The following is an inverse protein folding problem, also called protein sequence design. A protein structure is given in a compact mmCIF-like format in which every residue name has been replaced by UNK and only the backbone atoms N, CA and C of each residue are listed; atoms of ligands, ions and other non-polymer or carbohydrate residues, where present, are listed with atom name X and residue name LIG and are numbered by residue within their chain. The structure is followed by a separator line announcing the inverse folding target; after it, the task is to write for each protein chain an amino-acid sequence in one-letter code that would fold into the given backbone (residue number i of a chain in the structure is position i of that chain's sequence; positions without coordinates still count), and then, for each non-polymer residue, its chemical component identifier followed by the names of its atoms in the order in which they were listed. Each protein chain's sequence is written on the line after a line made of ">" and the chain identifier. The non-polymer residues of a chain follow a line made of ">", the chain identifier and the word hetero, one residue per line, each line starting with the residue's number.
data_IF_526029195399
#
_entry.id   IF_526029195399
#
_cell.length_a   1.000
_cell.length_b   1.000
_cell.length_c   1.000
_cell.angle_alpha   90.00
_cell.angle_beta   90.00
_cell.angle_gamma   90.00
#
_symmetry.space_group_name_H-M   'P 1'
#
loop_
_entity.id
_entity.type
_entity.pdbx_description
1 polymer ?
#
# COMPACT_ATOMS: atom_id res chain seq x y z
N UNK A 1 25.30 10.92 -2.32
CA UNK A 1 25.63 9.75 -2.02
C UNK A 1 25.66 9.04 -0.93
N UNK A 2 23.95 9.00 -1.00
CA UNK A 2 23.30 8.40 0.00
C UNK A 2 21.80 7.11 -1.10
N UNK A 3 21.85 7.28 -1.80
CA UNK A 3 20.83 6.15 -3.30
C UNK A 3 21.43 4.80 -2.87
N UNK A 4 22.72 4.26 -2.44
CA UNK A 4 23.11 2.93 -2.49
C UNK A 4 21.87 2.14 -1.74
N UNK A 5 22.02 2.81 -0.17
CA UNK A 5 21.16 1.99 0.78
C UNK A 5 20.39 1.28 0.65
N UNK A 6 19.52 2.38 -0.14
CA UNK A 6 18.02 1.95 -0.76
C UNK A 6 18.08 0.60 -1.43
N UNK A 7 18.21 0.63 -2.44
CA UNK A 7 18.30 0.27 -3.62
C UNK A 7 18.77 -1.18 -3.32
N UNK A 8 19.65 -1.34 -2.41
CA UNK A 8 20.77 -2.87 -1.71
C UNK A 8 19.44 -3.63 -0.90
N UNK A 9 18.54 -3.18 -0.10
CA UNK A 9 17.99 -3.72 0.35
C UNK A 9 15.98 -3.77 -0.16
N UNK A 10 15.97 -2.88 -0.92
CA UNK A 10 14.11 -3.53 -1.35
C UNK A 10 14.84 -4.46 -2.93
N UNK A 11 15.84 -4.76 -3.32
CA UNK A 11 16.01 -5.41 -4.88
C UNK A 11 15.08 -6.84 -4.48
N UNK A 12 14.77 -7.38 -3.62
CA UNK A 12 14.88 -8.96 -3.53
C UNK A 12 13.20 -9.09 -3.67
N UNK A 13 12.42 -8.24 -3.32
CA UNK A 13 10.77 -9.06 -3.45
C UNK A 13 9.74 -8.25 -4.92
N UNK A 14 10.35 -7.53 -4.79
CA UNK A 14 9.97 -6.23 -5.54
C UNK A 14 10.66 -5.88 -6.52
N UNK A 15 10.55 -6.39 -8.10
CA UNK A 15 11.06 -5.82 -9.30
C UNK A 15 10.47 -4.63 -9.28
N UNK A 16 11.36 -3.17 -9.74
CA UNK A 16 10.79 -2.28 -9.89
C UNK A 16 10.36 -2.29 -11.45
N UNK A 17 8.64 -2.05 -11.57
CA UNK A 17 7.82 -1.96 -12.95
C UNK A 17 8.40 -0.76 -13.28
N UNK A 18 9.52 -0.99 -14.68
CA UNK A 18 9.85 0.10 -15.19
C UNK A 18 8.64 0.93 -15.98
N UNK A 19 8.19 1.38 -14.53
CA UNK A 19 7.20 2.81 -15.44
C UNK A 19 7.29 3.70 -15.86
N UNK A 20 8.51 3.85 -16.47
CA UNK A 20 9.80 4.69 -17.34
C UNK A 20 9.34 4.46 -18.62
N UNK A 21 8.92 3.14 -19.10
CA UNK A 21 8.49 2.84 -20.20
C UNK A 21 6.61 2.68 -20.76
N UNK A 22 6.23 3.40 -19.53
CA UNK A 22 5.01 3.86 -19.77
C UNK A 22 4.96 5.22 -20.54
N UNK A 23 4.03 4.67 -21.85
CA UNK A 23 3.82 6.14 -22.93
C UNK A 23 3.11 7.37 -22.80
N UNK A 24 2.28 6.85 -21.59
CA UNK A 24 1.04 8.36 -21.20
C UNK A 24 2.17 8.94 -20.21
N UNK A 25 2.16 9.86 -20.05
CA UNK A 25 3.04 11.21 -18.75
C UNK A 25 2.32 10.54 -17.76
N UNK A 26 1.16 11.33 -17.38
CA UNK A 26 0.17 11.05 -16.26
C UNK A 26 -0.11 9.79 -15.89
N UNK A 27 -0.14 8.69 -16.63
CA UNK A 27 -0.52 7.39 -15.95
C UNK A 27 1.12 6.60 -15.52
N UNK A 28 2.00 7.06 -16.38
CA UNK A 28 3.93 6.77 -15.14
C UNK A 28 3.39 7.80 -14.10
N UNK A 29 3.11 8.87 -13.72
CA UNK A 29 3.32 9.73 -12.33
C UNK A 29 2.66 9.10 -11.59
N UNK A 30 0.75 8.19 -12.18
CA UNK A 30 0.42 7.39 -11.13
C UNK A 30 1.09 6.26 -10.51
N UNK A 31 1.44 5.39 -11.29
CA UNK A 31 2.84 4.24 -10.95
C UNK A 31 3.78 4.63 -9.93
N UNK A 32 4.36 6.16 -10.80
CA UNK A 32 5.81 6.05 -9.87
C UNK A 32 4.94 6.43 -8.19
N UNK A 33 4.00 7.12 -8.32
CA UNK A 33 3.68 7.86 -6.98
C UNK A 33 3.17 6.58 -6.36
N UNK A 34 2.15 5.77 -6.69
CA UNK A 34 1.65 4.15 -6.15
C UNK A 34 2.90 3.47 -5.95
N UNK A 35 4.48 3.32 -6.25
CA UNK A 35 5.30 2.54 -6.38
C UNK A 35 6.08 2.99 -5.04
N UNK A 36 6.04 4.67 -4.52
CA UNK A 36 6.75 5.31 -3.86
C UNK A 36 5.73 5.31 -2.20
N UNK A 37 4.49 5.23 -2.82
CA UNK A 37 3.71 4.27 -1.64
C UNK A 37 4.34 3.02 -1.02
N UNK A 38 4.09 1.96 -1.84
CA UNK A 38 4.17 0.80 -1.49
C UNK A 38 6.28 0.63 -0.82
N UNK A 39 6.59 1.36 -1.29
CA UNK A 39 8.67 1.74 -0.51
C UNK A 39 8.03 2.14 0.84
N UNK A 40 7.52 3.15 1.24
CA UNK A 40 7.66 3.92 2.05
C UNK A 40 6.21 2.30 3.53
N UNK A 41 5.59 1.87 3.14
CA UNK A 41 4.51 1.16 3.82
C UNK A 41 5.63 0.05 4.23
N UNK A 42 5.91 -0.61 3.17
CA UNK A 42 7.35 -1.80 3.45
C UNK A 42 8.42 -1.34 4.41
N UNK A 43 8.77 -0.20 3.96
CA UNK A 43 10.09 0.53 4.82
C UNK A 43 9.74 0.62 6.23
N UNK A 44 8.05 1.27 7.10
CA UNK A 44 8.03 1.34 7.96
C UNK A 44 7.39 0.15 8.77
N UNK A 45 6.91 -0.89 7.83
CA UNK A 45 6.99 -2.42 8.55
C UNK A 45 7.79 -3.34 8.87
N UNK A 46 8.89 -2.85 7.91
CA UNK A 46 10.39 -3.62 8.09
C UNK A 46 11.44 -2.60 9.16
N UNK A 47 10.83 -1.39 9.73
CA UNK A 47 11.45 -0.18 10.41
C UNK A 47 11.64 -0.98 11.74
N UNK A 48 10.99 -2.14 12.62
CA UNK A 48 11.41 -2.37 13.62
C UNK A 48 12.78 -3.55 13.91
N UNK A 49 12.80 -4.42 12.37
CA UNK A 49 13.38 -5.36 12.40
C UNK A 49 15.25 -4.39 11.94
N UNK A 50 14.84 -3.51 10.86
CA UNK A 50 15.89 -2.75 11.22
C UNK A 50 16.94 -2.08 11.93
N UNK A 51 15.67 -1.56 13.63
CA UNK A 51 16.11 -1.08 14.14
C UNK A 51 17.04 -2.48 15.65
N UNK A 52 16.63 -3.26 15.58
CA UNK A 52 16.70 -4.95 15.67
C UNK A 52 18.46 -5.01 15.33
N UNK A 53 18.40 -5.25 14.10
CA UNK A 53 19.56 -5.44 13.63
C UNK A 53 20.85 -4.13 14.05
N UNK A 54 20.39 -3.19 13.87
CA UNK A 54 21.16 -2.08 14.37
C UNK A 54 21.68 -1.99 15.61
N UNK A 55 20.59 -2.44 15.98
CA UNK A 55 21.29 -2.76 17.99
C UNK A 55 21.97 -3.87 18.13
N UNK A 56 21.92 -5.20 17.43
CA UNK A 56 22.87 -5.75 17.88
C UNK A 56 23.91 -5.31 17.28
N UNK A 57 24.19 -5.00 16.21
CA UNK A 57 25.58 -4.87 15.64
C UNK A 57 26.42 -3.85 16.20
N UNK A 58 25.78 -2.86 16.89
CA UNK A 58 25.98 -1.50 17.81
C UNK A 58 26.41 -2.08 18.94
N UNK A 59 25.76 -3.00 20.09
CA UNK A 59 25.83 -3.89 20.99
C UNK A 59 27.01 -4.96 20.95
N UNK A 60 27.63 -5.39 19.72
CA UNK A 60 28.34 -6.80 19.32
C UNK A 60 29.69 -5.44 19.11
N UNK A 61 29.39 -4.65 17.97
CA UNK A 61 30.57 -4.00 17.82
C UNK A 61 31.41 -2.96 19.28
N UNK A 62 30.56 -2.71 19.48
CA UNK A 62 31.19 -1.89 21.12
C UNK A 62 31.51 -3.06 22.02
N UNK A 63 31.01 -4.23 22.24
CA UNK A 63 31.74 -5.46 22.76
C UNK A 63 33.19 -5.79 22.61
N UNK A 64 33.10 -5.70 20.93
CA UNK A 64 34.25 -5.62 20.57
C UNK A 64 35.07 -5.20 20.57
N UNK A 65 34.80 -4.17 20.68
CA UNK A 65 35.86 -2.43 20.79
C UNK A 65 36.48 -2.18 21.93
N UNK A 66 35.14 -2.27 23.07
CA UNK A 66 35.69 -2.55 24.29
C UNK A 66 36.56 -3.13 25.13
N UNK A 67 36.74 -4.92 24.21
CA UNK A 67 37.27 -6.09 25.01
C UNK A 67 38.96 -5.08 24.14
N UNK A 68 38.83 -4.67 22.68
CA UNK A 68 40.13 -4.29 22.08
C UNK A 68 41.21 -2.98 22.72
N UNK A 69 40.28 -2.52 23.46
CA UNK A 69 40.67 -0.84 23.88
C UNK A 69 41.26 -1.02 25.64
N UNK A 70 40.42 -1.48 26.22
CA UNK A 70 40.29 -1.88 27.79
C UNK A 70 40.81 -3.47 28.03
N UNK A 71 40.71 -4.66 27.31
CA UNK A 71 40.76 -6.02 27.54
C UNK A 71 39.87 -6.52 28.43
N UNK A 72 40.29 -7.03 29.48
CA UNK A 72 39.30 -7.91 30.15
C UNK A 72 39.24 -6.81 31.97
N UNK A 73 39.86 -5.64 31.54
CA UNK A 73 40.04 -4.56 32.70
C UNK A 73 39.06 -3.96 32.88
N UNK A 74 38.11 -4.01 33.96
CA UNK A 74 37.02 -3.63 34.11
C UNK A 74 36.70 -2.05 34.59
N UNK A 75 38.01 -1.50 34.79
CA UNK A 75 38.11 0.21 34.90
C UNK A 75 37.77 0.77 33.84
N UNK A 76 36.56 1.23 33.11
CA UNK A 76 36.00 1.89 32.14
C UNK A 76 36.15 3.11 32.45
N UNK A 77 36.61 3.96 31.50
CA UNK A 77 37.30 5.72 30.82
C UNK A 77 36.23 6.25 31.64
N UNK A 78 36.85 7.59 31.97
CA UNK A 78 36.20 8.66 32.74
C UNK A 78 35.44 9.60 32.08
N UNK A 79 35.28 9.19 30.82
CA UNK A 79 34.19 10.08 29.60
C UNK A 79 35.36 10.94 28.57
N UNK A 80 34.46 11.36 27.86
CA UNK A 80 34.61 11.83 26.64
C UNK A 80 35.81 12.40 26.71
N UNK A 81 36.63 12.61 27.65
CA UNK A 81 38.18 13.51 27.35
C UNK A 81 38.97 12.29 27.62
N UNK A 82 38.57 11.34 27.71
CA UNK A 82 39.71 9.92 27.66
C UNK A 82 40.55 9.94 26.33
N UNK A 83 41.13 9.55 26.02
CA UNK A 83 42.28 8.89 24.73
C UNK A 83 41.38 7.87 24.33
N UNK A 84 41.36 6.89 25.57
CA UNK A 84 40.99 5.33 25.27
C UNK A 84 39.37 5.31 24.91
N UNK A 85 38.52 6.69 25.53
CA UNK A 85 37.09 6.63 25.15
C UNK A 85 37.46 6.91 23.25
N UNK A 86 38.30 8.05 23.17
CA UNK A 86 38.18 8.62 21.63
C UNK A 86 38.36 7.60 20.41
N UNK A 87 39.74 6.44 21.36
CA UNK A 87 40.27 5.12 20.02
C UNK A 87 38.86 4.25 20.58
N UNK A 88 38.09 4.20 21.60
CA UNK A 88 36.57 3.04 21.79
C UNK A 88 36.01 3.31 20.74
N UNK A 89 35.22 4.65 20.49
CA UNK A 89 34.53 5.65 19.30
C UNK A 89 35.06 5.53 17.97
N UNK A 90 36.53 5.53 17.94
CA UNK A 90 37.19 5.08 16.63
C UNK A 90 36.79 3.75 15.98
N UNK A 91 37.20 2.92 16.56
CA UNK A 91 36.89 1.32 16.46
C UNK A 91 35.57 1.33 15.94
N UNK A 92 34.27 2.10 16.73
CA UNK A 92 33.06 1.59 16.70
C UNK A 92 32.61 1.98 15.15
N UNK A 93 32.96 3.54 15.20
CA UNK A 93 32.78 4.17 13.70
C UNK A 93 33.74 3.35 12.53
N UNK A 94 34.49 2.71 12.32
CA UNK A 94 35.74 2.45 11.66
C UNK A 94 34.24 0.67 11.09
N UNK A 95 34.21 0.14 12.26
CA UNK A 95 33.33 -0.80 11.83
C UNK A 95 32.10 -0.53 11.31
N UNK A 96 31.08 0.72 11.56
CA UNK A 96 30.17 0.98 10.95
C UNK A 96 30.02 1.10 9.64
N UNK A 97 31.11 1.94 9.29
CA UNK A 97 31.39 2.51 8.02
C UNK A 97 32.17 1.49 6.85
N UNK A 98 32.87 0.41 7.71
CA UNK A 98 33.14 -0.84 7.05
C UNK A 98 32.10 -1.88 6.23
N UNK A 99 30.72 -1.88 8.00
CA UNK A 99 29.89 -2.56 7.35
C UNK A 99 28.83 -1.75 6.18
N UNK A 100 29.11 0.14 6.66
CA UNK A 100 28.23 0.49 5.38
C UNK A 100 28.81 0.44 3.93
N UNK A 101 29.93 0.50 4.11
CA UNK A 101 31.17 0.27 2.51
C UNK A 101 30.74 -0.98 2.30
N UNK A 102 30.43 -2.04 2.80
CA UNK A 102 30.43 -3.80 2.48
C UNK A 102 29.46 -3.79 1.15
N UNK A 103 29.96 -4.05 -0.08
CA UNK A 103 28.38 -4.89 -1.04
C UNK A 103 28.01 -5.89 -0.30
N UNK A 104 26.60 -5.66 -0.34
CA UNK A 104 25.48 -6.17 0.03
C UNK A 104 25.71 -8.06 -0.54
N UNK A 105 26.01 -9.13 0.24
CA UNK A 105 26.25 -10.24 -0.16
C UNK A 105 24.90 -10.88 -0.95
N UNK A 106 24.65 -11.42 -1.54
CA UNK A 106 24.03 -11.97 -2.32
C UNK A 106 22.97 -12.69 -1.13
N UNK A 107 23.77 -13.35 -0.13
CA UNK A 107 23.31 -13.76 0.97
C UNK A 107 21.99 -12.49 1.96
N UNK A 108 22.92 -10.99 2.07
CA UNK A 108 22.58 -10.46 2.85
C UNK A 108 20.86 -9.88 2.01
N UNK A 109 20.82 -9.64 1.09
CA UNK A 109 19.99 -9.66 -0.20
C UNK A 109 18.79 -10.91 0.04
N UNK A 110 19.31 -12.07 -0.28
CA UNK A 110 18.40 -13.31 0.43
C UNK A 110 17.73 -13.32 1.90
N UNK A 111 18.50 -12.97 2.17
CA UNK A 111 18.11 -12.76 4.30
C UNK A 111 16.89 -11.76 4.24
N UNK A 112 17.27 -10.21 3.49
CA UNK A 112 16.58 -9.46 3.02
C UNK A 112 15.28 -9.67 2.38
N UNK A 113 15.53 -10.41 1.48
CA UNK A 113 14.03 -11.47 1.31
C UNK A 113 12.91 -12.07 1.87
N UNK A 114 13.76 -13.06 2.61
CA UNK A 114 13.17 -13.83 3.26
C UNK A 114 12.39 -13.30 4.65
N UNK A 115 13.54 -11.76 5.01
CA UNK A 115 13.33 -11.04 6.06
C UNK A 115 11.61 -10.26 5.99
N UNK A 116 11.33 -10.34 4.47
CA UNK A 116 9.49 -9.40 4.57
C UNK A 116 8.78 -10.37 5.04
N UNK A 117 9.02 -11.90 5.07
CA UNK A 117 7.60 -12.47 5.39
C UNK A 117 8.13 -13.03 6.43
N UNK A 118 9.63 -13.74 6.42
CA UNK A 118 9.82 -14.64 7.82
C UNK A 118 10.29 -13.59 8.69
N UNK A 119 10.46 -12.20 9.07
CA UNK A 119 10.66 -11.63 10.05
C UNK A 119 9.13 -11.30 10.88
N UNK A 120 7.96 -11.29 10.22
CA UNK A 120 6.30 -10.69 10.57
C UNK A 120 6.55 -12.38 11.54
N UNK A 121 7.31 -13.44 11.13
CA UNK A 121 6.46 -14.59 11.36
C UNK A 121 7.77 -15.09 12.82
N UNK A 122 8.98 -14.33 12.47
CA UNK A 122 10.06 -14.82 13.45
C UNK A 122 9.54 -13.60 14.83
N UNK A 123 8.68 -12.55 14.74
CA UNK A 123 8.05 -11.81 15.71
C UNK A 123 6.81 -12.26 16.82
N UNK A 124 6.26 -13.47 15.74
CA UNK A 124 5.45 -14.55 16.50
C UNK A 124 6.05 -15.37 17.77
N UNK A 125 7.42 -15.62 17.24
CA UNK A 125 7.85 -16.36 18.35
C UNK A 125 8.72 -15.42 19.47
N UNK A 126 8.56 -14.43 19.61
CA UNK A 126 8.80 -13.79 20.72
C UNK A 126 8.18 -14.50 22.20
N UNK A 127 8.29 -14.65 23.05
CA UNK A 127 7.77 -15.40 24.61
C UNK A 127 6.92 -14.77 24.73
N UNK A 128 5.20 -14.78 25.18
CA UNK A 128 4.37 -14.20 25.54
C UNK A 128 4.11 -13.93 26.71
N UNK A 129 5.21 -13.56 27.53
CA UNK A 129 5.90 -13.24 28.69
C UNK A 129 5.77 -11.96 28.88
N UNK A 130 5.29 -11.21 28.23
CA UNK A 130 5.46 -10.10 26.80
C UNK A 130 5.10 -8.66 27.80
N UNK A 131 6.26 -8.43 29.23
CA UNK A 131 6.11 -7.36 29.91
C UNK A 131 6.02 -6.02 29.32
N UNK A 132 6.34 -6.10 28.24
CA UNK A 132 6.91 -4.47 27.55
C UNK A 132 5.92 -4.65 26.33
N UNK A 133 4.74 -5.17 26.03
CA UNK A 133 3.50 -4.95 25.48
C UNK A 133 4.02 -5.23 23.81
N UNK A 134 5.04 -5.51 23.83
CA UNK A 134 5.64 -5.37 22.44
C UNK A 134 5.15 -6.22 20.77
N UNK A 135 4.23 -7.21 21.12
CA UNK A 135 2.81 -7.84 20.66
C UNK A 135 1.84 -6.62 20.16
N UNK A 136 1.50 -5.82 20.70
CA UNK A 136 0.48 -5.29 20.40
C UNK A 136 0.88 -3.80 19.50
N UNK A 137 1.87 -3.86 20.20
CA UNK A 137 2.98 -2.71 19.06
C UNK A 137 3.27 -3.28 17.34
N UNK A 138 3.67 -4.70 17.69
CA UNK A 138 3.73 -5.24 15.94
C UNK A 138 2.50 -5.50 15.71
N UNK A 139 1.60 -6.10 16.01
CA UNK A 139 0.02 -6.19 15.83
C UNK A 139 -0.82 -4.43 14.92
N UNK A 140 -0.53 -3.49 15.96
CA UNK A 140 -0.45 -2.52 14.93
C UNK A 140 0.00 -1.87 13.92
N UNK A 141 1.56 -2.61 13.95
CA UNK A 141 2.48 -2.31 12.59
C UNK A 141 2.16 -2.99 11.17
N UNK A 142 1.64 -4.34 11.74
CA UNK A 142 1.14 -5.30 10.34
C UNK A 142 -0.22 -4.81 10.00
N UNK A 143 -1.76 -3.95 10.93
CA UNK A 143 -2.58 -3.87 10.46
C UNK A 143 -2.48 -2.15 9.67
N UNK A 144 -1.48 -1.59 10.25
CA UNK A 144 -1.24 -0.36 9.41
C UNK A 144 -0.69 -0.63 8.23
N UNK A 145 0.25 -1.90 8.10
CA UNK A 145 0.35 -1.87 6.39
C UNK A 145 -0.55 -2.20 5.83
N UNK A 146 -1.55 -3.29 6.44
CA UNK A 146 -2.96 -3.82 5.84
C UNK A 146 -3.91 -2.36 5.30
N UNK A 147 -3.66 -1.32 5.98
CA UNK A 147 -4.73 -0.34 5.95
C UNK A 147 -3.94 0.47 4.81
N UNK A 148 -2.51 0.84 4.84
CA UNK A 148 -1.72 1.19 3.83
C UNK A 148 -1.70 0.98 2.52
N UNK A 149 -1.83 -0.27 2.35
CA UNK A 149 -1.69 -0.81 1.13
C UNK A 149 -3.12 -1.00 0.21
N UNK A 150 -4.44 -1.01 0.98
CA UNK A 150 -5.77 -0.34 0.83
C UNK A 150 -5.86 1.13 0.05
N UNK A 151 -5.00 1.74 0.89
CA UNK A 151 -5.47 3.28 0.47
C UNK A 151 -4.21 3.87 -0.82
N UNK A 152 -3.12 2.84 -0.92
CA UNK A 152 -2.22 3.09 -1.74
C UNK A 152 -3.36 2.85 -3.21
N UNK A 153 -3.65 1.88 -3.18
CA UNK A 153 -4.55 0.92 -4.05
C UNK A 153 -6.07 1.96 -4.27
N UNK A 154 -6.45 2.41 -3.09
CA UNK A 154 -7.67 3.32 -3.65
C UNK A 154 -7.11 4.41 -4.04
N UNK A 155 -6.15 5.12 -3.99
CA UNK A 155 -5.46 6.54 -4.27
C UNK A 155 -5.37 6.19 -5.82
N UNK A 156 -4.17 4.90 -6.37
CA UNK A 156 -4.31 4.57 -7.50
C UNK A 156 -5.67 4.27 -8.59
N UNK A 157 -6.25 3.42 -7.81
CA UNK A 157 -7.89 3.61 -8.51
C UNK A 157 -8.53 4.52 -8.93
N UNK A 158 -8.71 5.50 -8.09
CA UNK A 158 -9.25 6.93 -8.11
C UNK A 158 -8.43 7.85 -9.07
N UNK A 159 -7.32 7.88 -9.19
CA UNK A 159 -6.45 8.53 -10.37
C UNK A 159 -6.45 8.01 -11.34
N UNK A 160 -6.08 6.98 -11.61
CA UNK A 160 -6.24 6.26 -13.13
C UNK A 160 -7.55 6.24 -14.01
N UNK A 161 -9.15 6.67 -12.90
CA UNK A 161 -10.14 6.41 -13.42
C UNK A 161 -10.15 7.89 -13.81
N UNK A 162 -9.48 8.69 -13.48
CA UNK A 162 -9.88 10.08 -13.40
C UNK A 162 -9.01 10.49 -15.20
N UNK A 163 -7.53 9.80 -15.01
CA UNK A 163 -6.54 10.28 -16.02
C UNK A 163 -7.12 9.64 -17.72
N UNK A 164 -7.46 8.36 -17.52
CA UNK A 164 -8.00 7.69 -18.34
C UNK A 164 -9.60 8.18 -18.98
N UNK A 165 -10.11 8.98 -18.36
CA UNK A 165 -11.37 9.32 -18.49
C UNK A 165 -10.96 11.09 -19.20
N UNK A 166 -9.89 11.50 -18.54
CA UNK A 166 -9.32 13.20 -19.23
C UNK A 166 -8.37 12.84 -19.91
N UNK A 167 -8.47 11.28 -20.71
CA UNK A 167 -7.70 11.14 -22.23
C UNK A 167 -8.42 10.53 -23.29
N UNK A 168 -9.16 10.21 -23.12
CA UNK A 168 -10.27 9.49 -23.76
C UNK A 168 -11.94 9.81 -23.15
N UNK A 169 -12.20 11.51 -23.35
CA UNK A 169 -13.48 11.28 -23.07
C UNK A 169 -14.71 11.25 -23.92
N UNK A 170 -14.55 11.07 -24.85
CA UNK A 170 -15.31 10.61 -26.39
C UNK A 170 -15.88 9.32 -25.91
N UNK A 171 -14.52 8.48 -25.93
CA UNK A 171 -15.20 6.90 -25.46
C UNK A 171 -15.30 6.80 -24.26
N UNK A 172 -15.22 7.13 -23.24
CA UNK A 172 -15.19 6.52 -21.77
C UNK A 172 -16.06 7.56 -21.23
N UNK A 173 -16.20 8.81 -21.45
CA UNK A 173 -17.27 9.92 -20.48
C UNK A 173 -18.55 9.63 -20.41
N UNK A 174 -18.88 8.74 -22.05
CA UNK A 174 -20.67 8.45 -21.63
C UNK A 174 -21.07 7.36 -21.07
N UNK A 175 -19.84 6.67 -20.17
CA UNK A 175 -20.42 5.67 -19.23
C UNK A 175 -20.94 4.78 -19.66
N UNK A 176 -20.88 4.19 -21.00
CA UNK A 176 -21.62 3.23 -21.68
C UNK A 176 -21.04 2.00 -21.29
N UNK A 177 -20.27 1.71 -20.32
CA UNK A 177 -20.44 0.42 -19.32
C UNK A 177 -21.79 -0.32 -19.32
N UNK A 178 -21.52 -1.63 -18.84
CA UNK A 178 -22.92 -2.38 -18.56
C UNK A 178 -23.52 -1.66 -17.17
N UNK A 179 -24.86 -1.69 -17.08
CA UNK A 179 -25.19 -1.26 -16.06
C UNK A 179 -25.39 -2.16 -14.60
N UNK A 180 -24.97 -1.56 -13.44
CA UNK A 180 -24.35 -2.77 -12.31
C UNK A 180 -25.39 -3.17 -11.66
N UNK A 181 -26.80 -3.10 -12.37
CA UNK A 181 -27.78 -4.68 -11.72
C UNK A 181 -27.17 -5.68 -11.47
N UNK A 182 -26.15 -5.92 -12.08
CA UNK A 182 -25.80 -7.66 -12.19
C UNK A 182 -24.55 -7.53 -11.04
N UNK A 183 -23.83 -6.22 -10.47
CA UNK A 183 -23.30 -6.45 -9.15
C UNK A 183 -23.66 -7.06 -8.02
N UNK A 184 -23.75 -7.81 -7.11
CA UNK A 184 -23.92 -8.52 -6.08
C UNK A 184 -23.91 -6.88 -4.96
N UNK A 185 -25.19 -6.61 -4.70
CA UNK A 185 -25.00 -5.31 -4.07
C UNK A 185 -24.99 -5.35 -2.38
N UNK A 186 -24.26 -5.57 -1.65
CA UNK A 186 -23.95 -5.74 -0.36
C UNK A 186 -24.36 -4.30 0.07
N UNK A 187 -25.82 -3.98 -0.31
CA UNK A 187 -26.80 -2.81 0.33
C UNK A 187 -26.59 -2.08 2.06
N UNK A 188 -25.80 -1.82 2.09
CA UNK A 188 -25.90 -0.68 2.95
C UNK A 188 -26.54 0.15 2.17
N UNK A 189 -27.82 1.07 2.73
CA UNK A 189 -28.25 2.04 1.91
C UNK A 189 -27.40 3.02 2.14
N UNK A 190 -26.63 4.06 1.25
CA UNK A 190 -25.98 5.00 1.66
C UNK A 190 -26.96 5.50 2.55
N UNK A 191 -26.18 6.25 3.60
CA UNK A 191 -27.33 7.11 4.45
C UNK A 191 -27.30 8.22 3.60
N UNK A 192 -28.88 9.19 3.68
CA UNK A 192 -29.00 9.79 2.59
C UNK A 192 -28.51 11.65 2.93
N UNK A 193 -27.18 11.43 3.70
CA UNK A 193 -26.22 12.37 4.14
C UNK A 193 -25.06 12.48 3.62
N UNK A 194 -24.72 11.59 2.82
CA UNK A 194 -23.21 11.58 1.61
C UNK A 194 -23.79 12.30 0.53
N UNK A 195 -24.93 12.50 -0.23
CA UNK A 195 -25.04 13.75 -0.55
C UNK A 195 -24.48 14.77 0.52
N UNK A 196 -24.19 15.78 0.08
CA UNK A 196 -23.73 17.09 0.59
C UNK A 196 -24.39 17.31 1.60
N UNK A 197 -24.48 17.72 2.50
CA UNK A 197 -25.37 19.28 3.33
C UNK A 197 -26.21 19.46 2.70
N UNK A 198 -27.33 19.64 3.28
CA UNK A 198 -28.21 20.74 2.43
C UNK A 198 -27.74 22.17 2.55
N UNK A 199 -27.11 22.48 1.73
CA UNK A 199 -26.49 24.01 1.63
C UNK A 199 -27.87 24.26 1.05
N UNK A 200 -27.89 25.82 0.93
CA UNK A 200 -29.09 26.98 1.18
C UNK A 200 -29.17 26.86 -0.67
N UNK A 201 -30.28 27.36 -0.31
CA UNK A 201 -30.81 27.94 -2.23
C UNK A 201 -30.04 28.17 -3.22
N UNK A 202 -28.81 27.65 -3.04
CA UNK A 202 -28.25 27.78 -4.22
C UNK A 202 -28.41 26.56 -4.81
N UNK A 203 -29.34 26.20 -5.65
CA UNK A 203 -29.61 25.39 -6.55
C UNK A 203 -28.65 25.12 -7.52
N UNK A 204 -27.80 23.85 -7.14
CA UNK A 204 -26.78 23.64 -8.02
C UNK A 204 -27.55 23.44 -9.57
N UNK A 205 -27.38 24.43 -10.30
CA UNK A 205 -27.54 24.46 -11.97
C UNK A 205 -26.78 22.94 -12.88
N UNK A 206 -28.27 21.97 -12.84
CA UNK A 206 -27.53 20.65 -13.38
C UNK A 206 -27.63 21.05 -14.95
N UNK A 207 -26.28 22.39 -15.62
CA UNK A 207 -26.15 22.22 -16.63
C UNK A 207 -25.37 20.83 -17.00
N UNK A 208 -26.31 20.38 -17.94
CA UNK A 208 -26.20 19.01 -19.17
C UNK A 208 -25.08 19.30 -19.99
N UNK A 209 -24.00 18.26 -19.71
CA UNK A 209 -22.97 18.10 -20.67
C UNK A 209 -22.45 18.90 -21.72
N UNK A 210 -24.09 17.97 -22.74
CA UNK A 210 -24.16 18.40 -24.03
C UNK A 210 -24.33 20.01 -24.41
N UNK A 211 -24.83 20.66 -23.40
CA UNK A 211 -25.62 21.87 -23.42
C UNK A 211 -23.85 22.76 -23.35
N UNK A 212 -22.98 22.14 -22.92
CA UNK A 212 -21.90 22.82 -22.59
C UNK A 212 -20.76 22.04 -23.60
N UNK A 213 -20.69 21.44 -24.52
CA UNK A 213 -20.72 20.78 -25.78
C UNK A 213 -21.21 21.60 -27.00
N UNK A 214 -22.20 22.10 -27.28
CA UNK A 214 -23.17 23.03 -28.26
C UNK A 214 -22.59 23.86 -28.36
N UNK A 215 -22.17 25.28 -26.95
CA UNK A 215 -21.57 26.37 -26.95
C UNK A 215 -20.40 26.90 -26.70
N UNK A 216 -19.39 24.99 -27.51
CA UNK A 216 -17.54 25.02 -27.62
C UNK A 216 -17.54 25.42 -26.42
N UNK A 217 -17.50 24.83 -25.31
CA UNK A 217 -17.03 24.69 -23.93
C UNK A 217 -16.09 23.22 -24.06
N UNK A 218 -14.60 23.42 -23.78
CA UNK A 218 -13.96 22.16 -24.40
C UNK A 218 -13.75 21.58 -23.02
N UNK A 219 -14.49 20.50 -22.24
CA UNK A 219 -14.02 19.66 -21.07
C UNK A 219 -13.51 18.49 -21.42
N UNK A 220 -12.78 18.64 -22.40
CA UNK A 220 -11.89 17.39 -22.58
C UNK A 220 -11.06 16.71 -21.59
N UNK A 221 -10.47 17.27 -21.02
CA UNK A 221 -9.41 17.13 -20.09
C UNK A 221 -9.93 17.16 -19.22
N UNK A 222 -10.85 17.62 -18.38
CA UNK A 222 -11.89 17.47 -17.18
C UNK A 222 -12.85 16.68 -17.19
N UNK A 223 -13.31 16.10 -17.85
CA UNK A 223 -14.67 14.65 -17.38
C UNK A 223 -14.30 14.01 -16.38
N UNK A 224 -12.65 13.46 -16.50
CA UNK A 224 -12.68 12.55 -15.11
C UNK A 224 -12.99 13.26 -13.79
N UNK A 225 -12.24 13.99 -13.89
CA UNK A 225 -12.40 15.29 -12.60
C UNK A 225 -13.98 15.83 -12.24
N UNK A 226 -14.55 15.68 -13.27
CA UNK A 226 -16.20 16.32 -13.02
C UNK A 226 -16.99 15.07 -12.73
N UNK A 227 -16.93 13.87 -13.63
CA UNK A 227 -17.76 12.67 -13.03
C UNK A 227 -16.87 11.51 -11.92
N UNK A 228 -16.22 11.89 -11.54
CA UNK A 228 -15.64 11.41 -10.16
C UNK A 228 -16.61 11.48 -9.24
N UNK A 229 -16.85 13.03 -8.52
CA UNK A 229 -17.86 13.54 -7.91
C UNK A 229 -18.94 12.78 -7.84
N UNK A 230 -19.73 11.95 -8.41
CA UNK A 230 -20.39 11.22 -9.02
C UNK A 230 -20.48 9.91 -8.32
N UNK A 231 -19.18 9.63 -7.66
CA UNK A 231 -18.57 8.60 -7.50
C UNK A 231 -18.00 8.70 -6.01
N UNK A 232 -18.80 7.60 -4.89
CA UNK A 232 -17.45 7.02 -3.71
C UNK A 232 -16.29 6.66 -3.72
N UNK A 233 -15.30 7.01 -4.11
CA UNK A 233 -13.85 5.98 -4.26
C UNK A 233 -13.78 5.67 -2.54
N UNK A 234 -13.91 6.38 -1.73
CA UNK A 234 -13.58 5.19 -0.76
C UNK A 234 -14.14 4.47 -0.37
N UNK A 235 -14.92 4.03 -1.29
CA UNK A 235 -15.65 2.49 -0.94
C UNK A 235 -14.91 1.50 -2.19
N UNK A 236 -15.28 0.27 -1.77
CA UNK A 236 -14.78 -0.21 -3.14
C UNK A 236 -15.77 -0.56 -4.06
N UNK A 237 -17.15 -0.77 -3.16
CA UNK A 237 -18.24 -0.53 -4.44
C UNK A 237 -18.86 0.81 -5.16
N UNK A 238 -18.27 1.92 -4.49
CA UNK A 238 -18.11 2.64 -5.46
C UNK A 238 -17.22 2.77 -6.60
N UNK A 239 -15.64 2.38 -6.22
CA UNK A 239 -14.63 2.23 -7.46
C UNK A 239 -15.15 1.13 -8.13
N UNK A 240 -15.94 0.16 -7.82
CA UNK A 240 -16.59 -1.09 -9.02
C UNK A 240 -17.78 0.02 -9.86
N UNK A 241 -18.51 0.38 -9.00
CA UNK A 241 -19.28 1.10 -9.89
C UNK A 241 -18.72 2.04 -10.80
N UNK A 242 -18.09 2.94 -10.55
CA UNK A 242 -17.30 3.73 -11.74
C UNK A 242 -16.86 3.07 -12.86
N UNK A 243 -15.97 2.26 -12.27
CA UNK A 243 -15.15 1.68 -13.37
C UNK A 243 -15.87 0.96 -13.94
N UNK A 244 -16.93 -0.61 -13.82
CA UNK A 244 -17.89 -1.06 -14.58
C UNK A 244 -18.69 0.00 -15.44
N UNK A 245 -19.12 1.41 -15.03
CA UNK A 245 -19.89 2.44 -16.06
C UNK A 245 -18.66 2.64 -17.35
N UNK A 246 -17.42 3.46 -16.71
CA UNK A 246 -16.40 3.61 -17.17
C UNK A 246 -16.46 2.69 -19.13
N UNK A 247 -15.78 1.64 -18.41
CA UNK A 247 -15.22 0.72 -18.80
C UNK A 247 -16.48 -1.07 -19.76
N UNK A 248 -16.15 -0.47 -21.10
CA UNK A 248 -17.07 -1.83 -21.73
C UNK A 248 -16.63 -2.71 -21.71
N UNK A 249 -17.12 -4.11 -22.03
CA UNK A 249 -16.63 -5.50 -22.26
C UNK A 249 -16.09 -5.86 -23.07
N UNK A 250 -14.64 -4.93 -23.75
CA UNK A 250 -14.14 -4.97 -24.73
C UNK A 250 -12.44 -4.75 -23.59
N UNK A 251 -12.77 -3.93 -22.70
CA UNK A 251 -11.99 -4.00 -21.35
C UNK A 251 -11.85 -5.08 -20.44
N UNK A 252 -11.90 -6.03 -20.68
CA UNK A 252 -12.02 -7.06 -19.91
C UNK A 252 -11.05 -7.16 -18.70
N UNK A 253 -9.98 -6.84 -19.03
CA UNK A 253 -8.79 -6.48 -18.15
C UNK A 253 -8.57 -5.79 -16.83
N UNK A 254 -9.06 -4.89 -17.22
CA UNK A 254 -9.92 -3.67 -16.39
C UNK A 254 -10.68 -4.60 -15.28
N UNK A 255 -11.70 -4.63 -15.65
CA UNK A 255 -12.70 -5.14 -14.92
C UNK A 255 -12.30 -6.49 -14.33
N UNK A 256 -11.53 -7.46 -14.99
CA UNK A 256 -11.21 -8.04 -13.98
C UNK A 256 -10.30 -7.82 -12.51
N UNK A 257 -9.05 -6.56 -13.10
CA UNK A 257 -8.68 -6.31 -11.81
C UNK A 257 -9.49 -5.91 -10.58
N UNK A 258 -10.20 -4.81 -11.06
CA UNK A 258 -10.73 -4.06 -9.89
C UNK A 258 -12.15 -5.29 -8.97
N UNK A 259 -12.56 -5.77 -10.24
CA UNK A 259 -13.47 -6.93 -9.11
C UNK A 259 -12.96 -8.40 -9.01
N UNK A 260 -11.25 -8.51 -8.59
CA UNK A 260 -10.82 -9.26 -8.56
C UNK A 260 -11.12 -9.82 -6.59
N UNK A 261 -11.45 -10.86 -6.43
CA UNK A 261 -12.05 -11.15 -4.93
C UNK A 261 -10.98 -10.52 -3.67
N UNK A 262 -9.04 -10.73 -4.10
CA UNK A 262 -8.44 -10.41 -3.07
C UNK A 262 -8.52 -8.82 -2.81
N UNK A 263 -8.80 -8.31 -3.72
CA UNK A 263 -9.07 -6.53 -3.24
C UNK A 263 -10.62 -6.21 -2.25
N UNK A 264 -11.82 -7.22 -2.31
CA UNK A 264 -12.44 -7.35 -1.58
C UNK A 264 -12.11 -7.68 -0.52
N UNK A 265 -11.18 -8.95 0.04
CA UNK A 265 -10.84 -9.57 1.06
C UNK A 265 -10.00 -8.15 1.85
N UNK A 266 -8.90 -7.46 0.85
CA UNK A 266 -8.39 -6.65 1.95
C UNK A 266 -9.25 -5.09 2.32
N UNK A 267 -10.19 -5.06 1.76
CA UNK A 267 -11.26 -3.57 1.87
C UNK A 267 -12.02 -3.89 3.00
N UNK A 268 -12.21 -5.77 3.24
CA UNK A 268 -12.78 -5.62 4.31
C UNK A 268 -12.39 -5.92 5.61
N UNK A 269 -11.40 -6.52 5.50
CA UNK A 269 -9.65 -6.92 6.42
C UNK A 269 -9.72 -5.34 7.22
N UNK A 270 -9.48 -4.34 6.24
CA UNK A 270 -9.37 -2.80 6.60
C UNK A 270 -10.18 -2.14 7.29
N UNK A 271 -11.83 -2.39 6.35
CA UNK A 271 -12.83 -2.40 7.29
C UNK A 271 -13.12 -2.47 8.76
N UNK A 272 -12.39 -3.66 9.65
CA UNK A 272 -12.49 -4.44 10.75
C UNK A 272 -11.57 -3.65 11.19
N UNK A 273 -10.05 -3.54 10.67
CA UNK A 273 -8.91 -2.71 11.72
C UNK A 273 -9.61 -1.31 12.35
N UNK A 274 -10.22 -0.61 10.93
CA UNK A 274 -10.19 1.01 10.89
C UNK A 274 -11.70 1.26 11.48
N UNK A 275 -12.44 0.61 11.90
CA UNK A 275 -13.74 0.91 12.11
C UNK A 275 -14.18 -0.21 13.52
N UNK A 276 -13.92 -1.70 13.55
CA UNK A 276 -13.88 -2.35 14.13
C UNK A 276 -12.72 -2.88 15.66
N UNK A 277 -11.96 -2.22 15.11
CA UNK A 277 -10.61 -2.31 16.36
C UNK A 277 -9.91 -3.54 16.09
N UNK A 278 -10.62 -4.07 14.74
CA UNK A 278 -9.43 -5.19 13.89
C UNK A 278 -10.39 -6.82 14.26
N UNK A 279 -11.77 -6.27 15.15
CA UNK A 279 -12.87 -7.71 15.59
C UNK A 279 -13.54 -7.92 14.33
N UNK A 280 -13.97 -8.86 14.11
CA UNK A 280 -14.73 -9.92 13.20
C UNK A 280 -16.03 -9.45 13.67
N UNK A 281 -16.35 -8.35 12.85
CA UNK A 281 -17.80 -7.98 13.17
C UNK A 281 -18.81 -8.98 11.98
N UNK A 282 -20.24 -9.18 12.63
CA UNK A 282 -20.93 -9.95 11.40
C UNK A 282 -21.15 -9.42 10.09
N UNK A 283 -20.80 -7.97 9.51
CA UNK A 283 -20.72 -7.82 8.32
C UNK A 283 -19.20 -8.61 7.70
N UNK A 284 -18.21 -8.46 8.14
CA UNK A 284 -16.71 -9.67 7.80
C UNK A 284 -17.20 -10.93 7.39
N UNK A 285 -18.22 -11.32 8.75
CA UNK A 285 -18.19 -12.49 8.91
C UNK A 285 -18.71 -13.22 7.58
N UNK A 286 -19.51 -12.24 6.58
CA UNK A 286 -20.21 -12.39 6.21
C UNK A 286 -19.84 -12.30 4.79
N UNK A 287 -18.79 -12.10 4.51
CA UNK A 287 -17.58 -11.60 3.64
C UNK A 287 -17.09 -12.91 3.38
N UNK A 288 -16.65 -13.34 4.82
CA UNK A 288 -15.70 -14.37 5.30
C UNK A 288 -16.17 -15.48 4.64
N UNK A 289 -17.26 -15.90 4.76
CA UNK A 289 -18.39 -17.43 4.25
C UNK A 289 -18.27 -17.22 2.81
N UNK A 290 -18.29 -15.92 2.23
CA UNK A 290 -18.27 -15.93 0.20
C UNK A 290 -17.45 -15.41 -0.16
N UNK A 291 -16.23 -15.42 0.68
CA UNK A 291 -14.45 -15.16 0.01
C UNK A 291 -13.93 -15.96 -0.01
N UNK A 292 -13.36 -16.65 -0.62
CA UNK A 292 -12.14 -17.83 -0.33
C UNK A 292 -10.74 -17.13 -0.16
N UNK A 293 -10.56 -15.69 -0.55
CA UNK A 293 -9.56 -14.94 -0.07
C UNK A 293 -9.19 -14.86 1.28
N UNK A 294 -10.23 -14.45 2.04
CA UNK A 294 -10.16 -14.29 2.94
C UNK A 294 -10.72 -14.89 4.05
N UNK A 295 -11.42 -16.07 3.67
CA UNK A 295 -11.28 -17.72 4.30
C UNK A 295 -10.23 -17.97 4.73
N UNK A 296 -9.17 -17.61 3.52
CA UNK A 296 -7.80 -18.61 3.80
C UNK A 296 -6.98 -17.85 4.26
N UNK A 297 -6.98 -16.41 4.20
CA UNK A 297 -6.62 -15.21 5.54
C UNK A 297 -6.63 -15.65 6.50
N UNK A 298 -8.11 -16.12 7.05
CA UNK A 298 -8.52 -16.29 8.35
C UNK A 298 -9.53 -17.47 8.78
N UNK A 299 -8.50 -18.73 8.51
CA UNK A 299 -9.34 -19.27 8.50
C UNK A 299 -10.28 -20.23 10.17
N UNK A 300 -9.64 -19.35 11.01
CA UNK A 300 -10.18 -19.58 12.29
C UNK A 300 -10.98 -18.11 12.78
N UNK A 301 -11.19 -17.43 11.94
CA UNK A 301 -11.70 -16.14 12.19
C UNK A 301 -13.64 -16.69 13.14
N UNK A 302 -13.42 -16.02 14.30
CA UNK A 302 -14.62 -15.73 15.00
C UNK A 302 -15.66 -14.67 15.03
N UNK A 303 -16.74 -14.14 15.06
CA UNK A 303 -17.49 -13.21 15.25
C UNK A 303 -17.23 -12.01 16.49
N UNK A 304 -16.89 -11.35 16.64
CA UNK A 304 -16.40 -10.58 17.87
C UNK A 304 -15.31 -10.67 18.49
N UNK A 305 -14.50 -11.71 17.77
CA UNK A 305 -13.00 -11.95 18.59
C UNK A 305 -12.13 -10.90 17.63
N UNK A 306 -11.20 -10.66 18.34
CA UNK A 306 -9.94 -10.36 17.56
C UNK A 306 -9.14 -10.80 16.29
N UNK A 307 -9.13 -10.34 14.58
CA UNK A 307 -8.58 -10.83 13.67
C UNK A 307 -7.14 -11.27 14.45
N UNK A 308 -6.81 -12.22 13.86
CA UNK A 308 -5.38 -12.58 14.14
C UNK A 308 -4.26 -12.20 12.84
N UNK A 309 -3.81 -10.78 13.10
CA UNK A 309 -3.20 -10.42 12.12
C UNK A 309 -1.61 -10.79 11.64
N UNK A 310 -1.02 -11.91 10.92
CA UNK A 310 -0.15 -12.72 11.27
C UNK A 310 0.89 -12.12 10.33
N UNK A 311 2.01 -12.20 9.86
CA UNK A 311 2.70 -11.81 8.72
C UNK A 311 2.46 -12.79 7.41
N UNK A 312 1.99 -13.73 7.92
CA UNK A 312 1.45 -14.23 6.57
C UNK A 312 0.29 -13.97 6.34
N UNK A 313 -0.79 -13.69 7.43
CA UNK A 313 -1.67 -13.19 6.93
C UNK A 313 -1.64 -11.33 5.88
N UNK A 314 -0.47 -11.08 6.12
CA UNK A 314 -0.54 -9.73 5.88
C UNK A 314 0.05 -9.79 4.56
N UNK A 315 0.48 -10.91 4.12
CA UNK A 315 1.55 -11.52 2.76
C UNK A 315 0.13 -11.63 1.94
N UNK A 316 -0.98 -12.81 2.53
CA UNK A 316 -2.00 -13.56 2.02
C UNK A 316 -2.92 -12.13 0.94
N UNK A 317 -2.76 -11.23 2.26
CA UNK A 317 -4.23 -9.98 1.32
C UNK A 317 -3.46 -8.84 0.67
N UNK A 318 -1.72 -8.58 1.05
CA UNK A 318 -1.71 -7.75 0.18
C UNK A 318 -0.86 -7.70 -1.10
N UNK A 319 -0.20 -9.23 -1.29
CA UNK A 319 0.59 -9.54 -2.54
C UNK A 319 -0.67 -9.31 -3.53
N UNK A 320 -1.53 -10.08 -3.59
CA UNK A 320 -2.54 -10.04 -5.01
C UNK A 320 -3.16 -8.95 -4.97
N UNK A 321 -3.21 -8.14 -3.74
CA UNK A 321 -3.60 -6.55 -4.52
C UNK A 321 -2.83 -5.94 -5.10
N UNK A 322 -1.70 -5.83 -4.60
CA UNK A 322 -0.65 -5.26 -5.41
C UNK A 322 -0.55 -5.53 -7.08
N UNK A 323 -0.66 -7.09 -7.14
CA UNK A 323 -0.89 -7.70 -8.36
C UNK A 323 -1.66 -7.03 -9.02
N UNK A 324 -2.64 -7.16 -9.11
CA UNK A 324 -4.40 -6.53 -9.02
C UNK A 324 -3.99 -4.77 -9.64
N UNK A 325 -4.02 -4.43 -8.71
CA UNK A 325 -2.99 -3.05 -8.99
C UNK A 325 -1.89 -2.36 -10.44
N UNK A 326 -0.90 -3.11 -9.79
CA UNK A 326 -0.16 -3.07 -11.66
C UNK A 326 -0.88 -3.19 -12.93
N UNK A 327 -1.32 -4.71 -12.66
CA UNK A 327 -2.63 -4.95 -13.62
C UNK A 327 -3.81 -4.37 -14.14
N UNK A 328 -4.50 -3.22 -13.20
CA UNK A 328 -5.27 -2.37 -13.56
C UNK A 328 -4.46 -0.95 -14.18
N UNK A 329 -3.60 -1.28 -13.73
CA UNK A 329 -2.45 0.35 -13.91
C UNK A 329 -1.83 -0.08 -15.34
N UNK A 330 -1.66 -1.29 -16.09
CA UNK A 330 -1.10 -1.44 -17.17
C UNK A 330 -2.13 -1.99 -18.77
N UNK A 331 -3.66 -2.58 -17.82
CA UNK A 331 -4.56 -2.45 -18.51
C UNK A 331 -4.98 -1.02 -19.35
N UNK A 332 -4.93 0.02 -18.35
CA UNK A 332 -5.91 1.30 -18.49
C UNK A 332 -4.65 1.95 -19.07
N UNK A 333 -3.04 1.55 -18.65
CA UNK A 333 -2.39 2.51 -19.80
C UNK A 333 -2.50 1.54 -21.55
N UNK A 334 -2.35 0.47 -21.48
CA UNK A 334 -2.73 0.20 -23.10
C UNK A 334 -4.03 0.91 -23.82
N UNK A 335 -4.95 1.01 -22.43
CA UNK A 335 -6.26 1.61 -23.51
C UNK A 335 -5.83 3.83 -23.60
N UNK A 336 -5.07 3.77 -22.67
CA UNK A 336 -5.17 5.41 -22.76
C UNK A 336 -3.97 5.42 -23.68
N UNK A 337 -2.73 4.87 -24.22
CA UNK A 337 -2.28 4.85 -25.31
C UNK A 337 -0.90 5.81 -24.88
N UNK A 338 -0.05 6.44 -25.90
CA UNK A 338 1.07 7.68 -25.60
C UNK A 338 -0.21 8.78 -25.97
N UNK A 339 0.70 10.16 -25.63
CA UNK A 339 0.33 11.10 -25.37
C UNK A 339 -0.12 11.81 -26.60
N UNK A 340 -1.00 11.80 -27.11
CA UNK A 340 -1.63 12.54 -28.39
C UNK A 340 -0.76 13.56 -28.56
N UNK A 341 0.05 14.16 -29.40
CA UNK A 341 0.47 15.32 -28.84
C UNK A 341 0.00 16.71 -30.27
N UNK A 342 -1.46 16.23 -30.64
CA UNK A 342 -1.60 16.83 -31.86
C UNK A 342 -3.31 16.89 -32.21
N UNK A 343 -3.82 17.24 -30.95
CA UNK A 343 -5.39 17.88 -31.08
C UNK A 343 -5.82 19.07 -30.15
#
# INVERSE_FOLDING_TARGET
>A
MTTDYQDLFFATAYRPIPWENLPHEGIRAIGESFDANLRRIRMAATLPHIIRTITRHSAQYSADAAHEVWGDDARKPHGPSDPKWQEFVGKINTRFEARANAPATTKDAEEAFDLDIGFLNLLESLPSNDSLNCSDGFRAIKAGAVAGIWTAFEILASDLWVEALNSHPAELADLAGKNPKAMPRDREPLPATATRNPRGPNEERLLRVDYLRLHGYNLSRSMGTILSEKYNFQTLDGMREAYVRAFCESHSGVREAILHPSVKALAETRHAITHKAGKADPKFMMAHGHCAELSSAFPNAESGKLLDISGEVVAKLTKPVVEQAIKLLLEVSAIVGPDNEGI
#
